data_IF_150735820944
#
_entry.id   IF_150735820944
#
_cell.length_a   1.000
_cell.length_b   1.000
_cell.length_c   1.000
_cell.angle_alpha   90.00
_cell.angle_beta   90.00
_cell.angle_gamma   90.00
#
_symmetry.space_group_name_H-M   'P 1'
#
loop_
_entity.id
_entity.type
_entity.pdbx_description
1 polymer ?
#
# COMPACT_ATOMS: atom_id res chain seq x y z
N UNK A 1 19.00 -15.63 -64.96
CA UNK A 1 19.44 -14.34 -64.04
C UNK A 1 18.58 -14.39 -62.30
N UNK A 2 19.01 -15.04 -61.53
CA UNK A 2 18.42 -15.79 -60.83
C UNK A 2 19.27 -14.50 -59.39
N UNK A 3 18.12 -13.72 -59.03
CA UNK A 3 18.38 -12.81 -57.70
C UNK A 3 18.40 -13.46 -56.73
N UNK A 4 19.38 -13.89 -55.72
CA UNK A 4 19.26 -14.56 -54.36
C UNK A 4 19.36 -13.69 -53.62
N UNK A 5 18.37 -13.47 -52.96
CA UNK A 5 17.95 -12.56 -51.78
C UNK A 5 18.40 -13.54 -50.64
N UNK A 6 19.69 -12.98 -50.06
CA UNK A 6 20.29 -13.23 -49.07
C UNK A 6 19.22 -12.91 -47.77
N UNK A 7 18.83 -14.28 -47.30
CA UNK A 7 18.15 -13.83 -46.18
C UNK A 7 18.82 -14.23 -44.63
N UNK A 8 20.14 -13.58 -44.33
CA UNK A 8 20.67 -13.89 -43.34
C UNK A 8 20.94 -12.69 -42.43
N UNK A 9 19.72 -11.79 -42.18
CA UNK A 9 19.73 -11.00 -40.75
C UNK A 9 19.48 -11.73 -39.58
N UNK A 10 20.36 -12.32 -39.48
CA UNK A 10 20.91 -12.96 -37.84
C UNK A 10 20.00 -11.95 -36.97
N UNK A 11 19.13 -12.79 -36.14
CA UNK A 11 18.68 -12.05 -35.05
C UNK A 11 19.30 -12.52 -33.88
N UNK A 12 20.42 -10.98 -33.54
CA UNK A 12 21.35 -11.43 -32.56
C UNK A 12 20.44 -10.85 -31.43
N UNK A 13 19.85 -11.67 -30.48
CA UNK A 13 19.48 -11.96 -29.58
C UNK A 13 20.55 -10.66 -28.73
N UNK A 14 20.40 -9.74 -27.80
CA UNK A 14 21.13 -9.24 -27.03
C UNK A 14 21.09 -9.93 -25.62
N UNK A 15 21.43 -11.12 -25.31
CA UNK A 15 21.70 -11.80 -24.11
C UNK A 15 23.11 -11.01 -24.05
N UNK A 16 23.46 -9.59 -23.19
CA UNK A 16 24.31 -9.03 -22.90
C UNK A 16 23.87 -9.81 -21.56
N UNK A 17 24.57 -10.36 -20.52
CA UNK A 17 24.51 -10.65 -19.03
C UNK A 17 25.39 -9.40 -18.62
N UNK A 18 24.26 -8.45 -18.18
CA UNK A 18 23.95 -7.47 -17.32
C UNK A 18 24.91 -8.01 -15.86
N UNK A 19 25.96 -7.07 -15.42
CA UNK A 19 26.64 -7.36 -14.74
C UNK A 19 25.78 -6.94 -13.55
N UNK A 20 26.39 -7.49 -12.40
CA UNK A 20 25.23 -7.53 -11.09
C UNK A 20 25.84 -6.33 -11.08
N UNK A 21 27.16 -5.08 -11.14
CA UNK A 21 26.92 -3.86 -10.92
C UNK A 21 26.18 -2.62 -11.42
N UNK A 22 25.49 -2.85 -12.86
CA UNK A 22 24.90 -2.17 -13.74
C UNK A 22 23.75 -2.45 -13.44
N UNK A 23 23.17 -3.71 -12.58
CA UNK A 23 21.85 -4.45 -12.36
C UNK A 23 21.54 -3.07 -10.68
N UNK A 24 22.86 -3.33 -10.21
CA UNK A 24 22.59 -2.28 -8.87
C UNK A 24 22.49 -0.77 -9.10
N UNK A 25 22.89 -0.75 -10.42
CA UNK A 25 22.80 1.19 -10.71
C UNK A 25 21.41 1.24 -11.13
N UNK A 26 20.75 0.30 -11.42
CA UNK A 26 19.27 0.60 -11.47
C UNK A 26 18.59 0.75 -10.13
N UNK A 27 18.75 0.21 -9.08
CA UNK A 27 18.01 0.07 -8.35
C UNK A 27 18.16 1.08 -7.54
N UNK A 28 19.50 1.94 -7.66
CA UNK A 28 19.99 3.26 -7.24
C UNK A 28 19.46 4.44 -7.60
N UNK A 29 19.10 4.17 -9.05
CA UNK A 29 18.05 5.41 -9.80
C UNK A 29 17.12 6.09 -9.46
N UNK A 30 16.55 7.48 -8.86
CA UNK A 30 16.09 8.42 -8.60
C UNK A 30 14.74 7.48 -9.10
N UNK A 31 13.93 7.39 -9.76
CA UNK A 31 12.48 6.93 -9.83
C UNK A 31 12.44 5.37 -9.12
N UNK A 32 13.03 4.52 -9.06
CA UNK A 32 13.56 3.30 -8.64
C UNK A 32 12.84 3.14 -6.52
N UNK A 33 14.35 4.36 -6.46
CA UNK A 33 14.04 4.80 -4.71
C UNK A 33 13.00 5.61 -4.45
N UNK A 34 12.57 6.37 -5.03
CA UNK A 34 11.06 6.52 -4.88
C UNK A 34 9.91 5.74 -4.85
N UNK A 35 10.25 4.80 -5.54
CA UNK A 35 9.39 3.53 -5.52
C UNK A 35 9.62 2.85 -4.39
N UNK A 36 10.84 2.55 -3.41
CA UNK A 36 11.06 1.92 -2.62
C UNK A 36 10.58 2.67 -1.60
N UNK A 37 10.65 3.56 -1.05
CA UNK A 37 10.46 4.54 0.02
C UNK A 37 8.39 4.46 -0.05
N UNK A 38 8.19 4.90 -1.35
CA UNK A 38 6.38 4.45 -1.24
C UNK A 38 6.17 3.39 -0.79
N UNK A 39 6.67 2.35 -1.41
CA UNK A 39 6.26 0.82 -0.93
C UNK A 39 6.35 0.70 0.30
N UNK A 40 7.88 0.99 1.17
CA UNK A 40 7.91 0.83 2.53
C UNK A 40 7.15 1.43 2.98
N UNK A 41 6.71 3.32 3.04
CA UNK A 41 5.41 4.12 3.83
C UNK A 41 4.04 3.61 3.70
N UNK A 42 3.55 2.84 2.14
CA UNK A 42 2.67 2.09 1.86
C UNK A 42 2.10 1.00 3.29
N UNK A 43 3.30 0.14 3.55
CA UNK A 43 3.44 -1.11 4.30
C UNK A 43 3.45 -1.23 5.47
N UNK A 44 3.90 0.00 5.77
CA UNK A 44 4.12 1.30 7.53
C UNK A 44 2.80 0.88 8.43
N UNK A 45 1.27 1.24 8.20
CA UNK A 45 0.13 1.33 8.63
C UNK A 45 -0.50 -0.09 8.91
N UNK A 46 -0.01 -0.79 8.23
CA UNK A 46 -0.56 -2.44 8.12
C UNK A 46 0.43 -3.40 9.24
N UNK A 47 1.87 -2.80 9.25
CA UNK A 47 2.57 -3.40 10.53
C UNK A 47 2.45 -3.06 11.59
N UNK A 48 2.00 -1.30 11.78
CA UNK A 48 1.70 -1.15 13.01
C UNK A 48 0.39 -1.38 13.27
N UNK A 49 -0.57 -1.43 12.78
CA UNK A 49 -2.31 -2.36 13.81
C UNK A 49 -1.80 -3.96 13.68
N UNK A 50 -1.11 -4.50 12.99
CA UNK A 50 -1.12 -6.03 13.14
C UNK A 50 -0.02 -6.16 13.91
N UNK A 51 0.65 -5.59 14.42
CA UNK A 51 2.13 -5.64 15.38
C UNK A 51 2.24 -5.23 16.15
N UNK A 52 2.04 -3.71 16.21
CA UNK A 52 2.31 -2.74 17.06
C UNK A 52 1.01 -3.11 18.24
N UNK A 53 -0.23 -2.49 17.61
CA UNK A 53 -1.70 -2.96 18.22
C UNK A 53 -1.86 -4.16 19.15
N UNK A 54 -1.55 -5.50 18.59
CA UNK A 54 -1.80 -6.29 18.99
C UNK A 54 -0.78 -7.25 20.26
N UNK A 55 0.25 -6.16 19.95
CA UNK A 55 1.50 -6.26 21.38
C UNK A 55 1.01 -5.32 22.41
N UNK A 56 0.27 -4.58 21.75
CA UNK A 56 -0.09 -3.23 23.08
C UNK A 56 -1.49 -4.06 23.53
N UNK A 57 -2.33 -4.75 23.09
CA UNK A 57 -3.44 -5.35 23.40
C UNK A 57 -3.39 -6.27 24.22
N UNK A 58 -2.45 -7.16 23.77
CA UNK A 58 -1.36 -8.62 25.27
C UNK A 58 -1.18 -7.49 26.43
N UNK A 59 -0.45 -6.34 26.14
CA UNK A 59 0.12 -5.62 27.22
C UNK A 59 -0.99 -5.43 28.18
N UNK A 60 -1.81 -4.98 27.41
CA UNK A 60 -3.51 -4.77 28.35
C UNK A 60 -4.28 -5.46 28.86
N UNK A 61 -3.50 -6.81 28.61
CA UNK A 61 -4.22 -8.24 29.16
C UNK A 61 -5.59 -8.62 28.33
N UNK A 62 -5.22 -8.12 27.64
CA UNK A 62 -6.45 -8.89 26.43
C UNK A 62 -6.40 -9.77 25.77
N UNK A 63 -7.63 -11.07 25.99
CA UNK A 63 -7.33 -12.19 25.86
C UNK A 63 -6.98 -12.28 24.31
N UNK A 64 -6.38 -13.55 24.42
CA UNK A 64 -5.65 -14.01 22.72
C UNK A 64 -6.57 -14.40 21.67
N UNK A 65 -8.01 -14.62 21.65
CA UNK A 65 -9.04 -14.91 21.53
C UNK A 65 -10.08 -13.49 20.75
N UNK A 66 -9.67 -12.72 21.14
CA UNK A 66 -10.05 -11.09 21.57
C UNK A 66 -9.25 -10.63 20.34
N UNK A 67 -7.57 -10.55 20.17
CA UNK A 67 -6.90 -10.29 19.90
C UNK A 67 -6.60 -11.09 18.24
N UNK A 68 -7.06 -12.45 18.19
CA UNK A 68 -7.26 -13.02 17.33
C UNK A 68 -8.55 -12.53 15.98
N UNK A 69 -9.69 -12.21 16.99
CA UNK A 69 -10.66 -11.29 15.65
C UNK A 69 -9.98 -9.66 15.11
N UNK A 70 -9.10 -9.31 15.77
CA UNK A 70 -8.45 -8.07 15.62
C UNK A 70 -7.90 -8.66 13.73
N UNK A 71 -7.59 -9.95 14.05
CA UNK A 71 -6.54 -9.97 12.73
C UNK A 71 -7.64 -9.90 11.34
N UNK A 72 -8.95 -10.24 11.59
CA UNK A 72 -10.33 -10.12 10.61
C UNK A 72 -9.64 -8.20 9.89
N UNK A 73 -9.14 -7.79 10.82
CA UNK A 73 -9.17 -5.84 10.37
C UNK A 73 -8.34 -6.29 9.03
N UNK A 74 -7.09 -7.63 9.11
CA UNK A 74 -6.59 -7.55 7.86
C UNK A 74 -7.57 -8.64 6.17
N UNK A 75 -8.20 -8.98 6.63
CA UNK A 75 -9.65 -9.06 5.83
C UNK A 75 -9.93 -8.11 4.99
N UNK A 76 -10.49 -7.02 5.81
CA UNK A 76 -10.52 -5.41 5.01
C UNK A 76 -9.37 -5.10 4.01
N UNK A 77 -8.29 -5.09 4.21
CA UNK A 77 -6.97 -5.32 3.23
C UNK A 77 -7.09 -5.74 2.21
N UNK A 78 -7.30 -7.39 2.60
CA UNK A 78 -7.38 -8.36 1.51
C UNK A 78 -8.79 -7.94 0.59
N UNK A 79 -9.20 -7.56 0.76
CA UNK A 79 -10.74 -7.32 -0.22
C UNK A 79 -10.68 -5.81 -0.65
N UNK A 80 -9.22 -5.08 -1.08
CA UNK A 80 -9.53 -3.92 -1.38
C UNK A 80 -9.34 -3.95 -3.15
N UNK A 81 -9.11 -5.23 -3.57
CA UNK A 81 -10.08 -5.13 -5.18
C UNK A 81 -11.08 -5.05 -5.81
N UNK A 82 -12.19 -5.27 -4.25
CA UNK A 82 -13.72 -5.14 -4.60
C UNK A 82 -14.15 -3.60 -4.77
N UNK A 83 -13.34 -2.38 -3.65
CA UNK A 83 -13.79 -1.15 -4.49
C UNK A 83 -12.52 -0.15 -5.07
N UNK A 84 -11.62 -0.96 -5.44
CA UNK A 84 -10.39 -0.36 -6.61
C UNK A 84 -10.78 0.09 -7.44
N UNK A 85 -12.05 -0.44 -8.18
CA UNK A 85 -12.79 0.25 -9.71
C UNK A 85 -13.77 1.23 -8.95
N UNK A 86 -13.93 1.33 -7.34
CA UNK A 86 -14.27 2.62 -6.72
C UNK A 86 -13.36 3.73 -6.87
N UNK A 87 -12.36 3.27 -6.35
CA UNK A 87 -11.39 4.59 -5.93
C UNK A 87 -10.98 5.21 -7.62
N UNK A 88 -11.33 4.10 -8.84
CA UNK A 88 -10.45 4.55 -10.03
C UNK A 88 -11.43 5.56 -10.33
N UNK A 89 -12.68 5.25 -10.34
CA UNK A 89 -13.30 5.98 -11.43
C UNK A 89 -14.23 6.93 -10.68
N UNK A 90 -14.34 7.05 -9.42
CA UNK A 90 -14.69 8.64 -8.52
C UNK A 90 -13.99 9.73 -8.47
N UNK A 91 -14.26 11.02 -8.46
CA UNK A 91 -13.56 12.02 -8.16
C UNK A 91 -14.09 12.42 -7.14
N UNK A 92 -13.24 13.04 -5.97
CA UNK A 92 -13.49 13.74 -5.20
C UNK A 92 -13.72 14.61 -5.04
N UNK A 93 -14.87 15.57 -5.12
CA UNK A 93 -15.30 17.24 -5.36
C UNK A 93 -14.68 17.91 -4.58
N UNK A 94 -14.45 19.08 -4.96
CA UNK A 94 -13.50 19.90 -4.14
C UNK A 94 -11.68 19.68 -4.88
N UNK A 95 -11.73 18.08 -3.44
CA UNK A 95 -9.92 17.79 -3.90
C UNK A 95 -9.61 17.62 -5.67
N UNK A 96 -10.46 16.75 -6.55
CA UNK A 96 -9.76 16.59 -7.64
C UNK A 96 -9.62 17.45 -8.34
N UNK A 97 -10.41 18.61 -7.94
CA UNK A 97 -10.48 19.98 -8.88
C UNK A 97 -8.83 20.85 -8.70
N UNK A 98 -8.16 20.33 -7.66
CA UNK A 98 -6.64 20.87 -7.28
C UNK A 98 -5.74 20.01 -7.34
N UNK A 99 -6.11 18.82 -6.76
CA UNK A 99 -4.51 17.98 -6.90
C UNK A 99 -4.68 16.83 -8.16
N UNK A 100 -5.69 17.22 -8.70
CA UNK A 100 -6.16 15.80 -9.33
C UNK A 100 -6.43 14.23 -9.18
N UNK A 101 -7.64 13.75 -9.51
CA UNK A 101 -8.28 12.60 -8.90
C UNK A 101 -7.28 11.68 -7.94
N UNK A 102 -5.99 10.87 -8.29
CA UNK A 102 -5.25 9.84 -7.79
C UNK A 102 -4.86 10.96 -6.40
N UNK A 103 -4.05 12.01 -6.18
CA UNK A 103 -3.63 12.61 -5.36
C UNK A 103 -4.67 12.69 -4.31
N UNK A 104 -5.68 13.24 -4.76
CA UNK A 104 -7.19 13.22 -3.84
C UNK A 104 -7.18 11.99 -2.68
N UNK A 105 -7.05 10.69 -3.29
CA UNK A 105 -7.36 9.79 -3.21
C UNK A 105 -6.11 9.14 -1.97
N UNK A 106 -5.27 9.75 -2.28
CA UNK A 106 -3.42 9.58 -1.40
C UNK A 106 -4.06 10.21 -0.25
N UNK A 107 -3.99 11.39 -0.34
CA UNK A 107 -3.99 12.28 0.71
C UNK A 107 -5.60 11.86 1.32
N UNK A 108 -6.76 11.92 0.98
CA UNK A 108 -7.56 11.24 2.00
C UNK A 108 -7.38 10.08 2.67
N UNK A 109 -6.83 8.75 1.91
CA UNK A 109 -6.57 7.79 2.61
C UNK A 109 -5.21 8.53 3.95
N UNK A 110 -4.31 9.19 3.50
CA UNK A 110 -2.99 9.46 4.52
C UNK A 110 -4.03 10.19 5.65
N UNK A 111 -4.49 10.77 5.73
CA UNK A 111 -5.65 11.65 6.42
C UNK A 111 -6.37 10.69 7.45
N UNK A 112 -7.27 9.33 7.34
CA UNK A 112 -8.00 8.41 7.44
C UNK A 112 -6.95 7.60 8.32
N UNK A 113 -6.06 7.18 7.87
CA UNK A 113 -4.62 6.60 8.49
C UNK A 113 -3.97 7.14 10.17
N UNK A 114 -3.59 8.71 9.60
CA UNK A 114 -3.60 9.35 10.53
C UNK A 114 -4.36 9.15 11.47
N UNK A 115 -5.90 9.85 11.56
CA UNK A 115 -6.75 10.14 12.34
C UNK A 115 -7.26 8.94 12.89
N UNK A 116 -6.84 7.51 12.79
CA UNK A 116 -7.26 5.89 12.66
C UNK A 116 -6.02 5.96 14.12
N UNK A 117 -4.95 6.32 13.65
CA UNK A 117 -3.72 5.60 14.21
C UNK A 117 -3.40 7.04 15.68
N UNK A 118 -4.26 8.43 15.56
CA UNK A 118 -3.99 9.09 16.56
C UNK A 118 -5.08 8.31 17.56
N UNK A 119 -6.24 8.20 17.10
CA UNK A 119 -7.48 7.58 17.68
C UNK A 119 -7.15 5.99 18.44
N UNK A 120 -6.49 5.58 17.94
CA UNK A 120 -6.14 4.40 18.91
C UNK A 120 -5.10 4.50 19.59
N UNK A 121 -4.08 5.86 19.64
CA UNK A 121 -3.24 6.04 20.50
C UNK A 121 -4.00 6.91 21.93
N UNK A 122 -4.88 7.47 21.75
CA UNK A 122 -5.89 8.18 22.62
C UNK A 122 -6.89 7.46 23.54
N UNK A 123 -7.25 6.04 22.55
CA UNK A 123 -8.18 5.45 23.65
C UNK A 123 -7.72 4.47 24.28
N UNK A 124 -8.18 4.04 25.55
CA UNK A 124 -7.23 2.61 26.28
C UNK A 124 -8.17 1.52 25.88
N UNK A 125 -7.42 0.67 25.61
CA UNK A 125 -7.97 -0.55 25.18
C UNK A 125 -8.95 -2.02 26.65
N UNK A 126 -8.00 -0.97 27.85
CA UNK A 126 -8.85 -1.91 28.79
C UNK A 126 -10.36 -0.87 29.13
N UNK A 127 -10.20 0.14 29.13
CA UNK A 127 -11.94 0.73 29.47
C UNK A 127 -13.00 0.42 28.22
N UNK A 128 -12.34 0.22 26.69
CA UNK A 128 -13.41 0.23 25.83
C UNK A 128 -12.47 -0.17 24.28
N UNK A 129 -12.54 -1.61 24.21
CA UNK A 129 -12.32 -2.24 23.50
C UNK A 129 -12.60 -1.54 21.82
N UNK A 130 -14.15 -1.30 21.40
CA UNK A 130 -14.57 -1.14 20.60
C UNK A 130 -13.86 -0.11 19.88
N UNK A 131 -14.28 1.16 20.48
CA UNK A 131 -13.29 2.02 19.54
C UNK A 131 -12.13 1.84 18.69
N UNK A 132 -11.22 1.30 20.21
CA UNK A 132 -9.99 1.21 18.86
C UNK A 132 -9.89 -0.27 17.62
N UNK A 133 -11.37 -1.20 17.71
CA UNK A 133 -11.40 -1.97 16.83
C UNK A 133 -11.39 -1.24 15.32
N UNK A 134 -12.54 -0.10 15.95
CA UNK A 134 -13.20 0.58 14.29
C UNK A 134 -11.89 1.66 14.16
N UNK A 135 -11.46 2.26 14.60
CA UNK A 135 -10.07 2.82 14.09
C UNK A 135 -9.09 2.10 13.39
N UNK A 136 -8.39 0.97 14.33
CA UNK A 136 -7.62 0.03 13.24
C UNK A 136 -8.60 -0.66 12.27
N UNK A 137 -9.44 -0.49 12.00
CA UNK A 137 -10.47 -1.04 10.43
C UNK A 137 -10.49 0.22 9.86
N UNK A 138 -10.32 1.52 10.20
CA UNK A 138 -10.24 2.98 9.75
C UNK A 138 -8.80 2.50 9.37
N UNK A 139 -7.76 2.24 9.50
CA UNK A 139 -6.65 1.97 9.22
C UNK A 139 -5.84 1.20 8.55
N UNK A 140 -6.71 0.00 8.41
CA UNK A 140 -6.69 -0.92 7.45
C UNK A 140 -7.28 -0.63 6.00
N UNK A 141 -8.34 0.17 6.27
CA UNK A 141 -8.99 0.54 4.84
C UNK A 141 -8.41 1.60 4.29
N UNK A 142 -7.81 2.59 4.78
CA UNK A 142 -7.01 3.95 4.18
C UNK A 142 -6.09 3.58 3.36
N UNK A 143 -4.95 2.13 4.42
CA UNK A 143 -3.88 1.89 3.66
C UNK A 143 -3.95 0.73 2.70
N UNK A 144 -5.27 0.27 2.54
CA UNK A 144 -5.99 -0.66 1.59
C UNK A 144 -5.85 0.36 0.10
N UNK A 145 -6.56 1.75 0.34
CA UNK A 145 -6.87 2.78 -0.28
C UNK A 145 -5.83 3.50 -0.80
N UNK A 146 -4.71 3.35 -0.01
CA UNK A 146 -3.43 4.17 -0.10
C UNK A 146 -2.82 3.40 -1.41
N UNK A 147 -2.39 2.02 -0.81
CA UNK A 147 -2.18 1.11 -1.69
C UNK A 147 -2.78 1.27 -3.27
N UNK A 148 -4.23 1.09 -3.48
CA UNK A 148 -4.92 1.19 -5.02
C UNK A 148 -4.36 2.71 -5.35
N UNK A 149 -4.08 3.52 -4.88
CA UNK A 149 -4.22 4.45 -5.30
C UNK A 149 -2.18 4.81 -5.66
N UNK A 150 -1.65 4.06 -4.87
CA UNK A 150 -0.39 4.16 -5.63
C UNK A 150 0.30 2.81 -6.75
N UNK A 151 -0.90 1.70 -6.70
CA UNK A 151 -0.58 0.91 -7.44
C UNK A 151 -0.64 1.34 -9.02
N UNK A 152 -1.76 2.53 -9.07
CA UNK A 152 -2.02 2.95 -10.02
C UNK A 152 -1.15 4.55 -10.81
N UNK A 153 -0.06 4.70 -9.95
CA UNK A 153 0.92 5.51 -10.59
C UNK A 153 2.22 4.78 -10.88
N UNK A 154 2.10 3.14 -10.93
CA UNK A 154 3.01 2.76 -11.85
C UNK A 154 2.68 2.57 -13.14
#
# INVERSE_FOLDING_TARGET
MTSQIDSSSAIQSPTAKRSWAETLKVYLEPPTLRMLFLGFSAGLPLLLVLGTLSFRLREAGIDRSTIGYLSWVGLAYGFKWVWAPLVDRLPIPLLTTWLGRRRSWLLLSQMLIMAGLVGMAVYDPQLSLLPVVWFALAVAFGSATQDIALDAYR
#
